data_IF_599260361365
#
_entry.id   IF_599260361365
#
_cell.length_a   1.000
_cell.length_b   1.000
_cell.length_c   1.000
_cell.angle_alpha   90.00
_cell.angle_beta   90.00
_cell.angle_gamma   90.00
#
_symmetry.space_group_name_H-M   'P 1'
#
loop_
_entity.id
_entity.type
_entity.pdbx_description
1 polymer ?
#
# COMPACT_ATOMS: atom_id res chain seq x y z
N UNK A 1 -7.34 -75.75 49.89
CA UNK A 1 -7.16 -75.34 51.19
C UNK A 1 -7.57 -73.70 50.84
N UNK A 2 -9.04 -73.59 50.46
CA UNK A 2 -10.07 -73.54 51.71
C UNK A 2 -9.67 -71.85 52.22
N UNK A 3 -10.80 -70.92 52.11
CA UNK A 3 -12.02 -70.79 52.05
C UNK A 3 -12.24 -69.16 51.65
N UNK A 4 -13.12 -68.19 50.80
CA UNK A 4 -14.85 -67.66 51.31
C UNK A 4 -13.97 -66.68 52.06
N UNK A 5 -14.55 -65.24 51.78
CA UNK A 5 -15.97 -64.78 52.31
C UNK A 5 -15.98 -63.38 51.74
N UNK A 6 -16.82 -62.84 50.65
CA UNK A 6 -18.25 -63.13 50.41
C UNK A 6 -18.60 -61.42 50.67
N UNK A 7 -19.40 -60.80 50.13
CA UNK A 7 -20.69 -59.89 49.71
C UNK A 7 -21.34 -58.91 51.44
N UNK A 8 -21.68 -57.99 50.96
CA UNK A 8 -22.96 -57.13 51.06
C UNK A 8 -22.17 -56.05 51.71
N UNK A 9 -22.79 -54.56 50.97
CA UNK A 9 -24.05 -53.91 51.23
C UNK A 9 -24.42 -53.03 50.49
N UNK A 10 -25.60 -52.85 50.25
CA UNK A 10 -26.37 -51.38 49.79
C UNK A 10 -26.45 -50.49 50.71
N UNK A 11 -26.46 -49.44 50.42
CA UNK A 11 -27.01 -48.14 50.50
C UNK A 11 -27.28 -46.65 49.72
N UNK A 12 -28.27 -46.22 49.98
CA UNK A 12 -27.92 -44.90 49.10
C UNK A 12 -28.28 -43.73 49.80
N UNK A 13 -27.56 -42.76 49.40
CA UNK A 13 -27.36 -41.57 49.54
C UNK A 13 -27.46 -40.53 48.42
N UNK A 14 -28.43 -39.78 48.58
CA UNK A 14 -28.44 -38.54 47.17
C UNK A 14 -27.38 -37.57 47.60
N UNK A 15 -26.84 -37.41 46.16
CA UNK A 15 -25.93 -36.33 46.10
C UNK A 15 -25.64 -35.83 44.64
N UNK A 16 -26.62 -35.06 43.90
CA UNK A 16 -26.78 -33.84 43.21
C UNK A 16 -25.45 -33.49 42.94
N UNK A 17 -24.97 -33.81 41.43
CA UNK A 17 -23.80 -33.02 40.45
C UNK A 17 -24.09 -33.13 38.82
N UNK A 18 -24.39 -32.20 38.54
CA UNK A 18 -24.03 -31.77 37.54
C UNK A 18 -23.63 -32.10 36.08
N UNK A 19 -24.22 -32.52 35.06
CA UNK A 19 -24.54 -32.28 33.55
C UNK A 19 -22.84 -31.51 33.36
N UNK A 20 -22.14 -32.22 32.96
CA UNK A 20 -20.75 -32.02 31.78
C UNK A 20 -20.79 -32.90 30.59
N UNK A 21 -21.73 -32.41 29.94
CA UNK A 21 -21.57 -32.59 28.41
C UNK A 21 -20.48 -32.03 27.58
N UNK A 22 -19.43 -33.45 27.40
CA UNK A 22 -18.42 -32.92 26.33
C UNK A 22 -19.06 -32.75 24.79
N UNK A 23 -19.77 -31.58 24.19
CA UNK A 23 -19.64 -31.39 22.93
C UNK A 23 -18.58 -31.86 22.51
N UNK A 24 -18.14 -32.97 21.54
CA UNK A 24 -16.82 -32.68 20.64
C UNK A 24 -17.34 -32.25 19.01
N UNK A 25 -16.75 -31.01 19.05
CA UNK A 25 -17.48 -30.54 17.60
C UNK A 25 -16.98 -30.74 16.81
N UNK A 26 -17.70 -31.65 15.88
CA UNK A 26 -17.03 -31.80 14.80
C UNK A 26 -16.19 -30.91 13.68
N UNK A 27 -14.79 -31.12 13.72
CA UNK A 27 -14.06 -30.96 12.52
C UNK A 27 -13.98 -30.91 11.35
N UNK A 28 -15.66 -32.02 11.20
CA UNK A 28 -15.10 -32.19 9.42
C UNK A 28 -16.76 -31.40 8.79
N UNK A 29 -17.27 -30.84 9.50
CA UNK A 29 -18.55 -29.67 8.99
C UNK A 29 -17.27 -28.48 8.83
N UNK A 30 -17.08 -27.90 9.08
CA UNK A 30 -16.35 -26.63 9.43
C UNK A 30 -15.45 -26.92 7.94
N UNK A 31 -14.57 -27.93 7.94
CA UNK A 31 -13.33 -28.19 6.81
C UNK A 31 -14.61 -28.71 5.33
N UNK A 32 -15.80 -29.13 5.74
CA UNK A 32 -16.60 -29.02 4.07
C UNK A 32 -17.19 -27.91 3.79
N UNK A 33 -17.75 -26.96 4.84
CA UNK A 33 -17.85 -25.53 4.43
C UNK A 33 -17.12 -24.67 3.99
N UNK A 34 -16.12 -24.82 4.36
CA UNK A 34 -14.65 -24.11 3.81
C UNK A 34 -14.35 -24.39 2.16
N UNK A 35 -14.22 -25.88 2.37
CA UNK A 35 -14.02 -26.43 0.72
C UNK A 35 -14.86 -26.05 -0.38
N UNK A 36 -16.16 -25.92 0.20
CA UNK A 36 -17.51 -25.40 -0.76
C UNK A 36 -17.34 -24.31 -0.89
N UNK A 37 -16.73 -23.05 -0.33
CA UNK A 37 -16.91 -22.06 -0.46
C UNK A 37 -15.58 -21.72 -1.25
N UNK A 38 -14.36 -22.30 -1.36
CA UNK A 38 -14.01 -22.20 -1.84
C UNK A 38 -13.86 -22.40 -3.59
N UNK A 39 -14.52 -23.41 -3.70
CA UNK A 39 -15.12 -24.35 -4.81
C UNK A 39 -15.46 -23.44 -5.50
N UNK A 40 -16.55 -22.62 -4.70
CA UNK A 40 -17.59 -21.83 -5.61
C UNK A 40 -16.94 -20.19 -5.56
N UNK A 41 -15.49 -19.73 -4.70
CA UNK A 41 -14.93 -18.99 -5.30
C UNK A 41 -14.36 -19.04 -6.74
N UNK A 42 -13.97 -20.17 -6.90
CA UNK A 42 -12.81 -20.76 -8.01
C UNK A 42 -13.73 -20.73 -8.87
N UNK A 43 -15.19 -21.52 -9.05
CA UNK A 43 -15.44 -21.23 -10.05
C UNK A 43 -16.07 -20.30 -10.43
N UNK A 44 -16.80 -19.47 -9.57
CA UNK A 44 -17.11 -17.49 -10.14
C UNK A 44 -16.01 -16.78 -10.61
N UNK A 45 -14.60 -16.90 -10.36
CA UNK A 45 -13.28 -16.23 -10.33
C UNK A 45 -12.70 -16.84 -12.03
N UNK A 46 -12.93 -18.07 -12.33
CA UNK A 46 -12.61 -18.71 -13.64
C UNK A 46 -13.59 -18.21 -14.41
N UNK A 47 -14.67 -18.48 -14.28
CA UNK A 47 -16.16 -17.87 -14.89
C UNK A 47 -15.62 -16.01 -15.61
N UNK A 48 -15.08 -15.62 -14.47
CA UNK A 48 -14.92 -13.97 -14.38
C UNK A 48 -14.18 -13.66 -15.58
N UNK A 49 -12.74 -14.15 -15.37
CA UNK A 49 -11.65 -14.09 -16.10
C UNK A 49 -11.93 -14.74 -17.61
N UNK A 50 -12.25 -16.07 -17.92
CA UNK A 50 -12.67 -16.37 -19.36
C UNK A 50 -13.75 -15.17 -19.80
N UNK A 51 -14.76 -14.51 -19.29
CA UNK A 51 -15.98 -13.80 -19.82
C UNK A 51 -15.16 -12.48 -19.68
N UNK A 52 -13.78 -12.29 -19.07
CA UNK A 52 -13.42 -10.76 -18.93
C UNK A 52 -14.35 -9.87 -19.63
N UNK A 53 -14.01 -9.28 -21.03
CA UNK A 53 -14.82 -8.55 -22.05
C UNK A 53 -16.28 -8.01 -21.16
N UNK A 54 -17.10 -9.38 -21.64
CA UNK A 54 -18.00 -9.34 -21.05
C UNK A 54 -18.73 -8.19 -19.68
N UNK A 55 -18.00 -8.79 -18.96
CA UNK A 55 -17.68 -8.82 -17.18
C UNK A 55 -17.30 -7.13 -17.35
N UNK A 56 -16.59 -7.34 -17.18
CA UNK A 56 -16.00 -5.72 -17.44
C UNK A 56 -16.90 -4.93 -18.19
N UNK A 57 -17.57 -4.49 -19.00
CA UNK A 57 -18.76 -4.11 -19.40
C UNK A 57 -20.28 -3.97 -18.95
N UNK A 58 -20.30 -4.90 -17.99
CA UNK A 58 -21.98 -5.06 -18.16
C UNK A 58 -21.86 -5.72 -16.51
N UNK A 59 -20.95 -6.00 -15.68
CA UNK A 59 -20.86 -6.11 -14.44
C UNK A 59 -19.69 -5.56 -13.74
N UNK A 60 -18.65 -4.15 -14.07
CA UNK A 60 -18.02 -3.48 -13.22
C UNK A 60 -18.17 -3.38 -11.62
N UNK A 61 -19.53 -3.18 -11.39
CA UNK A 61 -19.61 -2.64 -9.59
C UNK A 61 -19.33 -4.25 -9.03
N UNK A 62 -19.89 -5.46 -9.20
CA UNK A 62 -19.63 -6.86 -9.26
C UNK A 62 -18.52 -7.08 -8.71
N UNK A 63 -17.24 -6.62 -10.31
CA UNK A 63 -16.29 -7.20 -10.03
C UNK A 63 -15.19 -6.21 -8.59
N UNK A 64 -15.72 -5.31 -8.43
CA UNK A 64 -15.39 -4.50 -7.90
C UNK A 64 -16.09 -5.21 -5.96
N UNK A 65 -16.57 -5.39 -6.02
CA UNK A 65 -17.08 -6.03 -5.06
C UNK A 65 -16.63 -7.01 -4.63
N UNK A 66 -16.52 -7.75 -5.72
CA UNK A 66 -15.65 -9.29 -5.17
C UNK A 66 -13.78 -9.06 -5.15
N UNK A 67 -13.37 -8.16 -5.59
CA UNK A 67 -12.11 -7.70 -5.76
C UNK A 67 -11.82 -7.02 -4.23
N UNK A 68 -12.71 -6.50 -3.41
CA UNK A 68 -12.78 -6.16 -2.25
C UNK A 68 -12.86 -7.42 -1.24
N UNK A 69 -13.91 -8.25 -1.18
CA UNK A 69 -13.68 -9.42 -0.93
C UNK A 69 -12.66 -10.39 -1.09
N UNK A 70 -11.61 -10.20 -1.86
CA UNK A 70 -10.67 -11.44 -1.80
C UNK A 70 -10.14 -11.88 -3.26
N UNK A 71 -9.12 -11.48 -4.42
CA UNK A 71 -8.68 -11.98 -5.38
C UNK A 71 -8.27 -13.54 -4.60
N UNK A 72 -8.36 -14.73 -4.85
CA UNK A 72 -7.77 -15.65 -4.66
C UNK A 72 -6.14 -15.93 -5.63
N UNK A 73 -5.29 -16.66 -4.42
CA UNK A 73 -3.84 -15.91 -5.09
C UNK A 73 -4.11 -16.77 -6.47
N UNK A 74 -4.36 -17.96 -6.71
CA UNK A 74 -4.19 -18.37 -8.27
C UNK A 74 -4.51 -17.51 -9.48
N UNK A 75 -5.62 -16.49 -9.12
CA UNK A 75 -6.27 -15.60 -10.22
C UNK A 75 -5.42 -14.17 -10.50
N UNK A 76 -4.63 -13.84 -9.13
CA UNK A 76 -3.73 -13.11 -9.07
C UNK A 76 -3.41 -12.33 -10.43
N UNK A 77 -2.18 -13.16 -10.59
CA UNK A 77 -1.75 -13.18 -11.93
C UNK A 77 -2.46 -12.35 -13.23
N UNK A 78 -3.13 -13.15 -13.56
CA UNK A 78 -4.47 -12.71 -14.62
C UNK A 78 -5.16 -11.52 -14.20
N UNK A 79 -5.92 -11.68 -13.04
CA UNK A 79 -7.22 -10.79 -12.77
C UNK A 79 -6.54 -9.14 -12.88
N UNK A 80 -5.02 -9.10 -12.20
CA UNK A 80 -4.09 -7.91 -12.33
C UNK A 80 -3.96 -7.25 -13.55
N UNK A 81 -3.41 -8.32 -14.42
CA UNK A 81 -3.57 -7.64 -15.86
C UNK A 81 -4.61 -7.27 -16.54
N UNK A 82 -5.84 -8.17 -16.20
CA UNK A 82 -6.93 -7.81 -16.48
C UNK A 82 -7.90 -6.24 -15.94
N UNK A 83 -7.25 -5.93 -15.07
CA UNK A 83 -8.34 -4.98 -14.47
C UNK A 83 -7.06 -3.32 -14.65
N UNK A 84 -5.74 -3.93 -15.25
CA UNK A 84 -4.99 -2.54 -15.61
C UNK A 84 -4.94 -2.97 -17.41
N UNK A 85 -5.40 -3.58 -17.56
CA UNK A 85 -5.56 -4.21 -19.42
C UNK A 85 -3.73 -3.93 -19.68
N UNK A 86 -2.95 -5.08 -19.40
CA UNK A 86 -1.84 -5.16 -19.55
C UNK A 86 -1.29 -6.39 -20.37
N UNK A 87 -2.49 -7.07 -20.96
CA UNK A 87 -2.21 -8.50 -21.49
C UNK A 87 -1.56 -8.62 -23.06
N UNK A 88 -1.67 -7.79 -23.87
CA UNK A 88 -1.25 -7.08 -24.58
C UNK A 88 -0.98 -5.85 -25.38
N UNK A 89 0.62 -5.42 -24.60
CA UNK A 89 1.28 -4.21 -24.76
C UNK A 89 2.40 -3.76 -25.61
N UNK A 90 2.24 -3.23 -26.71
CA UNK A 90 3.70 -3.14 -27.47
C UNK A 90 5.06 -3.14 -27.19
N UNK A 91 4.93 -2.63 -25.54
CA UNK A 91 6.47 -2.35 -25.17
C UNK A 91 6.83 -3.59 -24.41
N UNK A 92 5.82 -4.44 -24.02
CA UNK A 92 6.67 -6.26 -24.09
C UNK A 92 7.73 -6.23 -25.31
N UNK A 93 7.33 -6.49 -26.33
CA UNK A 93 8.56 -6.45 -27.38
C UNK A 93 9.89 -6.08 -27.05
N UNK A 94 9.47 -4.77 -26.69
CA UNK A 94 10.74 -3.94 -26.51
C UNK A 94 11.54 -4.38 -25.17
N UNK A 95 11.27 -5.09 -24.59
CA UNK A 95 11.69 -5.71 -23.02
C UNK A 95 13.21 -6.26 -22.94
N UNK A 96 13.46 -7.06 -24.08
CA UNK A 96 14.50 -7.85 -24.37
C UNK A 96 15.42 -6.19 -24.77
N UNK A 97 15.45 -5.61 -25.40
CA UNK A 97 15.60 -4.69 -26.29
C UNK A 97 16.61 -3.77 -24.70
N UNK A 98 15.41 -3.62 -24.40
CA UNK A 98 15.58 -2.40 -22.90
C UNK A 98 16.88 -3.00 -21.71
N UNK A 99 16.81 -4.49 -21.72
CA UNK A 99 17.66 -4.92 -21.05
C UNK A 99 18.84 -4.99 -21.27
N UNK A 100 19.67 -5.12 -22.83
CA UNK A 100 20.71 -4.51 -23.24
C UNK A 100 21.37 -3.47 -23.17
N UNK A 101 20.38 -2.22 -22.95
CA UNK A 101 20.95 -1.34 -22.85
C UNK A 101 21.26 -0.88 -21.30
N UNK A 102 22.36 0.41 -21.16
CA UNK A 102 22.72 0.97 -19.88
C UNK A 102 21.93 1.61 -19.41
N UNK A 103 21.65 1.61 -17.92
CA UNK A 103 20.70 2.61 -17.14
C UNK A 103 21.59 3.61 -16.22
N UNK A 104 21.18 4.91 -16.32
CA UNK A 104 21.93 5.66 -14.62
C UNK A 104 22.04 4.94 -13.75
N UNK A 105 21.06 4.52 -13.30
CA UNK A 105 19.88 3.73 -11.99
C UNK A 105 20.29 2.82 -11.54
N UNK A 106 21.16 1.93 -12.05
CA UNK A 106 21.72 1.09 -12.08
C UNK A 106 22.29 0.43 -10.60
N UNK A 107 23.15 1.30 -10.41
CA UNK A 107 24.07 1.39 -8.72
C UNK A 107 22.86 1.73 -7.74
N UNK A 108 21.93 2.59 -7.75
CA UNK A 108 20.66 2.97 -6.74
C UNK A 108 19.58 1.77 -6.79
N UNK A 109 19.31 1.10 -7.71
CA UNK A 109 18.54 -0.29 -8.06
C UNK A 109 18.91 -1.42 -6.98
N UNK A 110 20.21 -1.66 -7.56
CA UNK A 110 21.19 -2.57 -6.80
C UNK A 110 21.22 -2.56 -5.41
N UNK A 111 21.23 -1.39 -4.44
CA UNK A 111 21.06 -1.17 -3.59
C UNK A 111 19.72 -1.11 -2.72
N UNK A 112 19.02 -0.60 -3.55
CA UNK A 112 17.46 -1.10 -3.05
C UNK A 112 16.43 -2.75 -2.99
N UNK A 113 17.57 -3.14 -4.10
CA UNK A 113 17.28 -4.45 -3.94
C UNK A 113 17.37 -5.52 -3.26
N UNK A 114 18.45 -4.88 -2.13
CA UNK A 114 19.27 -5.75 -0.96
C UNK A 114 18.32 -5.64 0.10
N UNK A 115 17.82 -4.35 -0.24
CA UNK A 115 16.26 -4.24 1.10
C UNK A 115 15.04 -4.25 1.09
N UNK A 116 14.87 -4.83 -0.39
CA UNK A 116 13.07 -5.38 -0.98
C UNK A 116 13.06 -6.74 -0.48
N UNK A 117 11.60 -6.87 0.29
CA UNK A 117 11.67 -8.42 1.10
C UNK A 117 12.59 -9.75 1.42
N UNK A 118 13.70 -8.46 1.91
CA UNK A 118 14.95 -9.47 2.21
C UNK A 118 14.70 -10.80 3.17
N UNK A 119 13.42 -11.30 3.83
CA UNK A 119 13.43 -12.11 4.36
C UNK A 119 12.58 -13.08 3.46
N UNK A 120 12.04 -12.86 2.17
CA UNK A 120 11.76 -13.99 1.46
C UNK A 120 12.09 -14.89 0.54
N UNK A 121 11.43 -16.10 0.65
CA UNK A 121 12.30 -17.18 0.17
C UNK A 121 12.61 -16.38 -1.18
N UNK A 122 11.72 -15.44 -2.14
CA UNK A 122 12.43 -15.45 -3.45
C UNK A 122 13.26 -14.25 -3.25
N UNK A 123 13.45 -13.66 -2.55
CA UNK A 123 14.71 -12.88 -2.94
C UNK A 123 15.67 -12.83 -1.85
N UNK A 124 15.64 -13.56 -0.63
CA UNK A 124 16.66 -13.48 0.49
C UNK A 124 17.94 -13.98 0.10
N UNK A 125 18.16 -15.22 -0.90
CA UNK A 125 19.48 -15.01 -0.98
C UNK A 125 20.08 -13.73 -1.67
N UNK A 126 21.32 -13.95 -1.59
CA UNK A 126 22.20 -13.04 -2.48
C UNK A 126 22.34 -13.48 -4.36
N UNK A 127 22.02 -12.35 -5.23
CA UNK A 127 22.03 -13.07 -6.48
C UNK A 127 21.19 -13.64 -7.12
N UNK A 128 19.74 -14.03 -5.68
CA UNK A 128 18.83 -14.70 -6.28
C UNK A 128 18.54 -14.60 -7.65
N UNK A 129 17.74 -15.43 -7.99
CA UNK A 129 16.43 -14.84 -9.68
C UNK A 129 15.41 -14.30 -9.02
N UNK A 130 15.03 -14.26 -7.68
CA UNK A 130 14.56 -12.75 -7.68
C UNK A 130 14.86 -11.65 -7.53
N UNK A 131 16.14 -11.21 -7.15
CA UNK A 131 16.75 -10.22 -7.28
C UNK A 131 17.00 -10.13 -8.60
N UNK A 132 17.70 -10.83 -9.24
CA UNK A 132 17.75 -9.97 -10.95
C UNK A 132 16.37 -9.88 -11.39
N UNK A 133 15.69 -10.32 -11.50
CA UNK A 133 14.24 -10.30 -12.10
C UNK A 133 13.68 -8.91 -12.23
N UNK A 134 14.04 -8.61 -10.60
CA UNK A 134 13.83 -7.41 -10.14
C UNK A 134 14.45 -6.46 -10.55
N UNK A 135 15.77 -6.72 -11.07
CA UNK A 135 16.67 -5.39 -11.42
C UNK A 135 16.45 -5.63 -12.98
N UNK A 136 15.94 -6.40 -13.09
CA UNK A 136 15.80 -5.90 -14.96
C UNK A 136 14.27 -5.14 -15.22
N UNK A 137 13.49 -5.66 -14.60
CA UNK A 137 12.38 -4.80 -14.24
C UNK A 137 12.32 -3.45 -13.81
N UNK A 138 13.16 -3.10 -12.52
CA UNK A 138 13.06 -1.97 -12.20
C UNK A 138 14.18 -0.96 -13.59
N UNK A 139 15.38 -1.71 -14.13
CA UNK A 139 16.19 -1.18 -14.74
C UNK A 139 15.66 -0.99 -16.28
N UNK A 140 14.91 -1.52 -16.91
CA UNK A 140 14.29 -1.22 -18.01
C UNK A 140 12.94 -0.72 -17.85
N UNK A 141 12.44 -0.13 -16.87
CA UNK A 141 11.39 1.02 -16.85
C UNK A 141 12.15 2.43 -16.46
N UNK A 142 13.08 2.04 -15.83
CA UNK A 142 13.78 3.83 -15.61
C UNK A 142 14.65 3.77 -17.20
N UNK A 143 14.52 3.20 -17.95
CA UNK A 143 15.23 3.67 -19.58
C UNK A 143 13.78 3.86 -20.04
N UNK A 144 12.50 3.45 -19.96
CA UNK A 144 11.25 4.08 -20.32
C UNK A 144 10.84 5.56 -19.85
N UNK A 145 10.64 5.41 -18.68
CA UNK A 145 10.61 6.72 -18.30
C UNK A 145 11.70 7.64 -17.62
N UNK A 146 13.03 7.94 -18.23
CA UNK A 146 13.90 9.26 -17.79
C UNK A 146 13.56 10.01 -16.86
N UNK A 147 12.44 10.62 -16.86
CA UNK A 147 11.67 12.22 -15.85
C UNK A 147 11.75 11.20 -14.92
N UNK A 148 11.18 10.12 -14.54
CA UNK A 148 10.95 9.44 -13.26
C UNK A 148 12.46 8.52 -12.40
N UNK A 149 12.42 8.00 -14.11
CA UNK A 149 13.81 6.93 -14.00
C UNK A 149 13.67 6.10 -12.85
N UNK A 150 14.62 5.90 -11.50
CA UNK A 150 14.07 4.87 -10.34
C UNK A 150 13.84 6.06 -9.06
N UNK A 151 12.73 5.42 -8.72
CA UNK A 151 12.21 6.07 -7.18
C UNK A 151 12.51 5.30 -6.03
N UNK A 152 13.11 5.43 -4.74
CA UNK A 152 13.07 4.16 -3.89
C UNK A 152 11.26 4.57 -3.67
N UNK A 153 11.33 2.65 -3.16
CA UNK A 153 9.82 2.60 -2.75
C UNK A 153 9.44 1.80 -3.59
N UNK A 154 9.54 2.08 -4.89
CA UNK A 154 9.35 1.08 -6.54
C UNK A 154 9.28 0.08 -6.85
N UNK A 155 10.26 -0.51 -5.96
CA UNK A 155 11.04 -1.64 -6.11
C UNK A 155 9.70 -2.58 -5.33
N UNK A 156 9.38 -2.20 -3.86
CA UNK A 156 8.21 -3.33 -3.30
C UNK A 156 7.04 -3.10 -4.22
N UNK A 157 6.76 -2.66 -5.01
CA UNK A 157 5.54 -3.05 -5.82
C UNK A 157 5.35 -3.61 -7.11
N UNK A 158 7.47 -3.49 -7.68
CA UNK A 158 7.82 -4.82 -8.83
C UNK A 158 7.78 -5.96 -8.08
N UNK A 159 8.49 -5.83 -6.96
CA UNK A 159 8.74 -7.29 -6.17
C UNK A 159 7.55 -8.13 -5.90
N UNK A 160 6.10 -6.79 -5.56
CA UNK A 160 5.16 -8.02 -5.31
C UNK A 160 4.24 -8.72 -6.39
N UNK A 161 4.77 -8.01 -7.47
CA UNK A 161 3.79 -8.37 -8.78
C UNK A 161 4.91 -9.67 -8.97
N UNK A 162 6.16 -9.78 -9.58
CA UNK A 162 7.34 -10.46 -9.58
C UNK A 162 6.95 -12.04 -8.54
N UNK A 163 6.32 -11.76 -7.88
CA UNK A 163 5.63 -12.98 -6.80
C UNK A 163 4.49 -13.36 -7.51
N UNK A 164 4.05 -13.00 -8.17
CA UNK A 164 2.72 -13.21 -8.50
C UNK A 164 2.49 -14.05 -10.10
N UNK A 165 3.47 -12.97 -10.79
CA UNK A 165 3.50 -13.25 -12.71
C UNK A 165 4.35 -13.33 -13.01
N UNK A 166 4.96 -13.73 -14.08
CA UNK A 166 6.38 -13.72 -14.68
C UNK A 166 7.09 -12.09 -15.17
N UNK A 167 8.67 -12.35 -15.18
CA UNK A 167 9.05 -10.98 -15.42
C UNK A 167 8.38 -9.68 -16.55
N UNK A 168 8.28 -10.09 -17.59
CA UNK A 168 8.06 -9.18 -18.94
C UNK A 168 6.23 -8.94 -17.93
N UNK A 169 5.24 -9.88 -18.07
CA UNK A 169 3.90 -9.49 -17.34
C UNK A 169 3.75 -8.61 -16.12
N UNK A 170 5.12 -8.49 -15.12
CA UNK A 170 5.25 -8.15 -14.25
C UNK A 170 5.45 -6.59 -14.65
N UNK A 171 6.47 -6.47 -15.72
CA UNK A 171 7.13 -4.94 -16.34
C UNK A 171 5.88 -3.99 -17.00
N UNK A 172 5.05 -5.08 -17.66
CA UNK A 172 3.63 -4.87 -18.54
C UNK A 172 2.51 -3.65 -17.14
N UNK A 173 2.35 -4.72 -16.68
CA UNK A 173 2.08 -4.33 -15.36
C UNK A 173 2.37 -3.10 -14.63
N UNK A 174 3.67 -3.23 -14.24
CA UNK A 174 3.86 -1.76 -13.47
C UNK A 174 4.33 -0.30 -14.51
N UNK A 175 4.28 -0.44 -15.87
CA UNK A 175 4.30 0.16 -16.95
C UNK A 175 2.90 0.59 -17.00
N UNK A 176 1.63 -0.10 -16.65
CA UNK A 176 0.45 0.51 -16.81
C UNK A 176 -0.59 1.60 -15.06
N UNK A 177 0.52 0.78 -14.13
CA UNK A 177 0.41 1.77 -12.97
C UNK A 177 0.94 3.26 -13.37
N UNK A 178 2.30 3.34 -13.40
CA UNK A 178 2.55 4.35 -13.55
C UNK A 178 1.84 5.07 -14.44
N UNK A 179 1.31 4.78 -15.50
CA UNK A 179 0.56 5.26 -16.84
C UNK A 179 -0.73 6.18 -16.17
N UNK A 180 -1.75 4.58 -15.41
CA UNK A 180 -2.94 5.02 -16.12
C UNK A 180 -3.52 5.08 -14.13
N UNK A 181 -2.48 4.54 -12.90
CA UNK A 181 -2.57 4.73 -11.44
C UNK A 181 -2.01 5.67 -10.99
N UNK A 182 -1.48 6.91 -11.66
CA UNK A 182 -0.93 8.03 -10.90
C UNK A 182 0.35 7.62 -9.97
N UNK A 183 0.98 6.95 -9.94
CA UNK A 183 2.00 6.28 -9.36
C UNK A 183 3.47 6.98 -10.27
N UNK A 184 3.11 7.15 -11.23
CA UNK A 184 4.57 7.99 -12.23
C UNK A 184 4.52 9.38 -11.42
N UNK A 185 3.31 10.17 -11.24
CA UNK A 185 3.06 11.78 -10.72
C UNK A 185 3.82 11.63 -9.43
N UNK A 186 3.23 10.29 -8.75
CA UNK A 186 3.89 10.35 -7.24
C UNK A 186 5.55 9.87 -7.29
N UNK A 187 6.06 9.13 -8.46
CA UNK A 187 7.82 9.30 -8.22
C UNK A 187 7.88 10.29 -9.14
N UNK A 188 7.94 11.48 -9.47
CA UNK A 188 9.25 12.76 -10.06
C UNK A 188 9.53 12.70 -9.05
N UNK A 189 10.71 13.21 -9.10
CA UNK A 189 11.37 13.68 -8.17
C UNK A 189 11.21 14.99 -8.08
N UNK A 190 10.14 15.96 -8.74
CA UNK A 190 9.92 17.32 -7.80
C UNK A 190 9.18 16.61 -6.31
N UNK A 191 8.18 15.61 -6.07
CA UNK A 191 7.00 15.10 -5.25
C UNK A 191 6.39 15.48 -5.43
N UNK A 192 5.54 16.55 -6.47
CA UNK A 192 4.62 17.46 -6.06
C UNK A 192 3.02 16.56 -5.99
N UNK A 193 2.85 16.11 -6.70
CA UNK A 193 1.40 14.98 -6.50
C UNK A 193 1.66 14.34 -4.71
N UNK A 194 3.01 13.71 -4.27
CA UNK A 194 3.25 13.10 -2.95
C UNK A 194 2.91 13.92 -2.22
N UNK A 195 3.18 15.41 -1.90
CA UNK A 195 2.49 17.03 -1.57
C UNK A 195 1.63 17.20 -1.64
N UNK A 196 0.42 17.08 -2.71
CA UNK A 196 -0.30 17.06 -2.66
C UNK A 196 -1.31 15.77 -1.95
N UNK A 197 -0.90 15.01 -2.02
CA UNK A 197 -1.69 13.36 -1.13
C UNK A 197 -1.47 13.87 -0.01
N UNK A 198 -0.24 14.31 0.69
CA UNK A 198 -0.54 14.93 2.14
C UNK A 198 -1.12 15.89 2.29
N UNK A 199 -1.28 16.96 1.63
CA UNK A 199 -2.46 18.26 1.75
C UNK A 199 -3.62 17.72 1.69
N UNK A 200 -4.21 16.79 0.64
CA UNK A 200 -5.54 16.00 0.96
C UNK A 200 -5.68 14.71 2.11
N UNK A 201 -4.69 14.45 2.56
CA UNK A 201 -4.98 13.57 3.57
C UNK A 201 -5.04 14.29 5.06
N UNK A 202 -4.02 15.52 5.03
CA UNK A 202 -4.13 16.28 6.36
C UNK A 202 -5.55 16.94 6.38
N UNK A 203 -6.31 17.32 5.26
CA UNK A 203 -7.59 18.03 5.43
C UNK A 203 -8.60 16.76 5.67
N UNK A 204 -8.43 16.11 5.21
CA UNK A 204 -9.27 14.39 5.74
C UNK A 204 -9.18 14.46 7.77
N UNK A 205 -7.75 14.35 7.65
CA UNK A 205 -7.69 13.77 9.09
C UNK A 205 -8.16 15.55 10.34
N UNK A 206 -7.97 16.73 9.63
CA UNK A 206 -8.85 17.77 10.40
C UNK A 206 -10.41 17.76 10.16
N UNK A 207 -11.19 16.90 9.38
CA UNK A 207 -12.22 16.56 9.07
C UNK A 207 -12.80 15.98 10.32
N UNK A 208 -12.17 14.59 10.27
CA UNK A 208 -12.78 13.64 10.60
C UNK A 208 -12.10 13.12 11.89
N UNK A 209 -11.09 13.48 12.75
CA UNK A 209 -10.21 13.05 13.41
C UNK A 209 -9.62 15.09 14.08
N UNK A 210 -10.73 15.67 14.27
CA UNK A 210 -10.27 17.20 14.43
C UNK A 210 -9.08 17.06 16.02
N UNK A 211 -9.69 16.44 16.95
CA UNK A 211 -8.53 16.76 17.99
C UNK A 211 -6.86 15.32 17.65
N UNK A 212 -7.45 14.63 17.11
CA UNK A 212 -6.33 13.75 16.32
C UNK A 212 -4.85 14.93 15.87
N UNK A 213 -5.99 15.85 15.04
CA UNK A 213 -4.98 16.78 14.08
C UNK A 213 -4.78 17.97 14.85
N UNK A 214 -4.94 17.96 15.97
CA UNK A 214 -4.48 19.71 17.18
C UNK A 214 -3.46 18.57 17.83
N UNK A 215 -3.47 17.42 18.15
CA UNK A 215 -2.43 17.01 18.26
C UNK A 215 -1.41 17.02 17.85
N UNK A 216 -1.61 16.46 16.49
CA UNK A 216 -0.58 16.27 15.81
C UNK A 216 0.46 17.52 15.45
N UNK A 217 -0.29 19.06 15.29
CA UNK A 217 0.43 20.15 14.86
C UNK A 217 0.83 20.51 16.40
N UNK A 218 0.45 20.32 17.43
CA UNK A 218 0.63 20.64 18.88
C UNK A 218 2.82 20.20 19.26
N UNK A 219 2.36 18.46 18.49
CA UNK A 219 3.51 17.66 18.24
C UNK A 219 4.49 18.43 17.15
N UNK A 220 4.38 19.04 16.47
CA UNK A 220 4.78 18.95 15.21
C UNK A 220 4.70 17.96 14.52
N UNK A 221 4.42 17.14 14.52
CA UNK A 221 4.12 15.58 14.25
C UNK A 221 3.37 15.36 12.35
N UNK A 222 4.01 15.87 11.48
CA UNK A 222 3.58 16.45 9.97
C UNK A 222 3.17 14.76 9.47
N UNK A 223 2.25 14.80 8.50
CA UNK A 223 1.60 13.76 7.42
C UNK A 223 2.49 13.37 7.34
N UNK A 224 3.80 13.81 6.67
CA UNK A 224 4.79 13.14 5.97
C UNK A 224 5.77 12.24 6.11
N UNK A 225 6.00 12.52 7.88
CA UNK A 225 6.90 11.54 8.26
C UNK A 225 6.55 10.38 8.62
N UNK A 226 4.84 10.26 8.44
CA UNK A 226 4.10 8.69 8.65
C UNK A 226 3.54 8.27 7.56
N UNK A 227 3.06 8.76 6.78
CA UNK A 227 2.56 8.73 5.96
C UNK A 227 3.17 8.27 4.54
N UNK A 228 4.28 9.38 4.05
CA UNK A 228 4.74 8.98 2.64
C UNK A 228 5.17 7.74 2.11
N UNK A 229 5.37 6.68 2.99
CA UNK A 229 5.12 5.42 2.39
C UNK A 229 4.61 4.77 2.48
N UNK A 230 3.44 4.92 2.84
CA UNK A 230 1.55 4.36 2.58
C UNK A 230 1.53 4.98 1.28
N UNK A 231 1.54 5.83 0.67
CA UNK A 231 1.31 6.51 -1.09
C UNK A 231 2.38 5.75 -1.58
N UNK A 232 3.50 5.73 -1.45
CA UNK A 232 4.55 5.60 -2.56
C UNK A 232 4.87 4.31 -2.54
N UNK A 233 4.27 3.22 -1.63
CA UNK A 233 4.18 1.78 -1.23
C UNK A 233 3.18 1.01 -1.42
N UNK A 234 1.91 1.65 -1.74
CA UNK A 234 0.82 1.09 -1.03
C UNK A 234 0.27 0.47 0.55
N UNK A 235 1.31 0.48 1.14
CA UNK A 235 1.37 -0.17 2.36
C UNK A 235 2.08 -1.26 2.20
N UNK A 236 3.16 -1.45 1.17
CA UNK A 236 3.47 -3.02 1.01
C UNK A 236 4.93 -2.59 2.29
N UNK A 237 5.52 -1.89 2.72
CA UNK A 237 6.50 -1.29 3.32
C UNK A 237 6.00 -1.27 4.71
N UNK A 238 4.57 -1.34 4.96
CA UNK A 238 3.83 -0.75 6.86
C UNK A 238 3.76 -2.35 6.91
N UNK A 239 2.88 -3.09 6.19
CA UNK A 239 2.04 -4.24 6.62
C UNK A 239 2.75 -5.68 5.87
N UNK A 240 2.35 -6.95 6.44
CA UNK A 240 3.44 -7.70 6.13
C UNK A 240 2.04 -8.26 5.00
N UNK A 241 2.74 -8.80 4.17
CA UNK A 241 2.58 -9.35 2.43
C UNK A 241 0.82 -9.87 2.33
N UNK A 242 0.31 -10.73 3.33
CA UNK A 242 -1.12 -11.06 2.96
C UNK A 242 -2.10 -9.96 3.35
N UNK A 243 -2.24 -9.03 4.12
CA UNK A 243 -2.68 -7.43 4.40
C UNK A 243 -2.53 -6.44 3.50
N UNK A 244 -1.56 -6.50 2.77
CA UNK A 244 -0.94 -5.57 2.26
C UNK A 244 -1.19 -5.88 0.27
N UNK A 245 -1.32 -6.98 -0.02
CA UNK A 245 -1.56 -7.89 -0.98
C UNK A 245 -2.89 -7.49 -0.79
N UNK A 246 -3.89 -7.35 -0.26
CA UNK A 246 -5.48 -7.29 -0.26
C UNK A 246 -5.69 -5.96 -0.26
N UNK A 247 -4.69 -4.99 0.18
CA UNK A 247 -4.66 -3.49 -0.50
C UNK A 247 -4.83 -2.97 -2.00
N UNK A 248 -3.12 -4.33 -2.23
CA UNK A 248 -2.90 -3.59 -3.61
C UNK A 248 -4.08 -4.44 -4.79
N UNK A 249 -4.75 -5.32 -4.13
CA UNK A 249 -5.87 -5.82 -4.81
C UNK A 249 -6.70 -4.77 -4.83
N UNK A 250 -7.40 -4.34 -4.06
CA UNK A 250 -8.60 -2.82 -4.32
C UNK A 250 -7.22 -1.57 -5.09
N UNK A 251 -6.44 -1.35 -5.42
CA UNK A 251 -5.90 -0.48 -5.55
C UNK A 251 -5.59 -0.56 -7.52
N UNK A 252 -5.61 -1.93 -7.56
CA UNK A 252 -5.00 -2.43 -8.87
C UNK A 252 -7.04 -2.25 -9.32
N UNK A 253 -7.65 -2.11 -8.65
CA UNK A 253 -9.45 -1.83 -8.79
C UNK A 253 -9.51 -0.25 -8.87
N UNK A 254 -9.35 0.29 -7.96
CA UNK A 254 -10.47 1.49 -7.25
C UNK A 254 -9.01 2.89 -7.84
N UNK A 255 -7.99 2.07 -7.57
CA UNK A 255 -6.58 3.61 -7.61
C UNK A 255 -6.26 4.18 -6.46
N UNK A 256 -6.02 5.19 -6.16
CA UNK A 256 -5.51 5.81 -5.08
C UNK A 256 -6.53 5.96 -3.92
N UNK A 257 -7.61 6.11 -3.88
CA UNK A 257 -9.01 5.98 -3.10
C UNK A 257 -8.54 5.12 -1.97
N UNK A 258 -8.09 4.03 -2.05
CA UNK A 258 -8.05 2.70 -0.97
C UNK A 258 -6.92 3.46 -0.34
N UNK A 259 -5.95 3.73 -0.60
CA UNK A 259 -4.89 4.49 0.18
C UNK A 259 -5.12 5.61 1.23
N UNK A 260 -6.17 6.62 0.89
CA UNK A 260 -6.54 7.43 1.79
C UNK A 260 -7.32 6.62 3.01
N UNK A 261 -8.27 5.83 2.54
CA UNK A 261 -9.20 5.46 3.15
C UNK A 261 -8.78 4.37 4.08
N UNK A 262 -7.75 3.37 3.93
CA UNK A 262 -6.85 2.31 4.91
C UNK A 262 -6.12 3.81 5.47
N UNK A 263 -5.39 4.75 5.47
CA UNK A 263 -4.56 5.77 6.20
C UNK A 263 -5.39 6.55 7.20
N UNK A 264 -6.42 6.94 6.80
CA UNK A 264 -7.57 7.29 8.11
C UNK A 264 -8.59 6.53 9.15
N UNK A 265 -8.39 4.66 7.96
CA UNK A 265 -9.28 4.17 8.92
C UNK A 265 -7.82 3.64 10.32
N UNK A 266 -6.91 3.64 9.92
CA UNK A 266 -5.56 3.23 11.33
C UNK A 266 -5.77 4.23 11.80
N UNK A 267 -5.74 5.89 11.61
CA UNK A 267 -5.85 6.69 12.45
C UNK A 267 -7.17 6.69 13.25
N UNK A 268 -8.22 6.31 12.73
CA UNK A 268 -9.74 6.47 13.91
C UNK A 268 -9.35 4.83 14.43
N UNK A 269 -8.48 4.15 14.33
CA UNK A 269 -8.76 2.85 15.07
C UNK A 269 -7.39 2.84 15.96
N UNK A 270 -6.42 4.09 15.96
CA UNK A 270 -5.64 4.04 16.90
C UNK A 270 -5.78 5.59 17.92
N UNK A 271 -6.91 6.00 17.56
CA UNK A 271 -7.50 7.81 17.80
C UNK A 271 -6.56 7.39 19.35
N UNK A 272 -7.29 6.57 20.05
CA UNK A 272 -7.16 6.76 21.37
C UNK A 272 -5.71 6.62 22.41
N UNK A 273 -5.17 5.90 21.79
CA UNK A 273 -3.51 5.48 21.98
C UNK A 273 -2.91 6.74 21.11
N UNK A 274 -3.26 7.10 20.18
CA UNK A 274 -2.01 8.59 19.50
C UNK A 274 -1.97 9.45 20.58
N UNK A 275 -3.46 10.13 20.72
CA UNK A 275 -3.56 11.57 22.02
C UNK A 275 -2.85 10.92 22.80
N UNK A 276 -2.34 10.15 23.17
CA UNK A 276 -1.41 9.91 24.43
C UNK A 276 0.28 9.79 24.46
N UNK A 277 0.20 9.58 23.30
CA UNK A 277 1.99 9.99 22.66
C UNK A 277 2.39 11.28 22.30
N UNK A 278 3.54 11.48 22.42
CA UNK A 278 4.36 12.48 21.94
C UNK A 278 4.68 12.34 20.56
N UNK A 279 5.69 12.87 19.31
CA UNK A 279 5.90 12.60 18.46
C UNK A 279 7.14 11.30 18.04
N UNK A 280 7.84 10.98 18.97
CA UNK A 280 8.46 10.32 18.95
C UNK A 280 7.28 8.74 19.35
N UNK A 281 6.95 8.60 20.49
CA UNK A 281 5.82 7.69 20.52
C UNK A 281 4.74 7.27 19.18
N UNK A 282 4.11 8.25 18.59
CA UNK A 282 3.44 8.28 17.26
C UNK A 282 4.70 7.47 16.27
N UNK A 283 5.79 7.63 16.17
CA UNK A 283 6.59 7.69 15.01
C UNK A 283 6.64 5.75 15.20
N UNK A 284 7.14 5.37 16.48
CA UNK A 284 7.27 4.08 17.25
C UNK A 284 5.83 3.22 16.96
N UNK A 285 4.68 3.86 17.58
CA UNK A 285 3.49 3.77 17.69
C UNK A 285 3.30 2.54 15.67
N UNK A 286 3.08 3.85 14.67
CA UNK A 286 3.29 3.32 13.46
C UNK A 286 4.40 2.40 12.85
N UNK A 287 5.18 2.24 13.15
CA UNK A 287 6.52 1.41 12.69
C UNK A 287 6.37 -0.32 13.43
N UNK A 288 5.99 -0.15 14.80
CA UNK A 288 5.95 -1.04 15.92
C UNK A 288 4.90 -1.75 15.76
N UNK A 289 3.82 -1.38 16.53
CA UNK A 289 2.12 -1.97 16.66
C UNK A 289 1.72 -1.95 15.59
N UNK A 290 1.06 -0.88 15.08
CA UNK A 290 0.07 -0.70 13.95
C UNK A 290 0.14 -1.96 12.41
N UNK A 291 1.48 -2.12 12.21
CA UNK A 291 1.57 -3.58 11.16
C UNK A 291 1.61 -5.11 11.48
N UNK A 292 0.81 -5.32 13.40
CA UNK A 292 0.86 -6.31 13.51
C UNK A 292 -0.38 -6.17 14.34
N UNK A 293 -1.53 -5.04 14.32
CA UNK A 293 -2.52 -4.85 15.02
C UNK A 293 -4.06 -5.65 14.45
N UNK A 294 -3.86 -5.83 13.04
CA UNK A 294 -5.01 -6.11 12.10
C UNK A 294 -5.23 -7.37 11.26
N UNK A 295 -6.50 -7.58 11.20
CA UNK A 295 -6.87 -8.80 10.06
C UNK A 295 -7.10 -7.66 9.22
N UNK A 296 -7.09 -8.76 7.73
CA UNK A 296 -6.72 -8.15 6.21
C UNK A 296 -8.97 -7.74 6.17
N UNK A 297 -9.75 -8.90 6.51
CA UNK A 297 -10.94 -7.79 6.12
C UNK A 297 -11.24 -6.90 7.26
N UNK A 298 -10.69 -6.93 8.45
CA UNK A 298 -11.07 -5.84 9.25
C UNK A 298 -10.84 -4.86 8.93
N UNK A 299 -9.90 -4.55 8.27
CA UNK A 299 -9.06 -3.15 8.23
C UNK A 299 -9.74 -2.78 6.73
N UNK A 300 -9.66 -3.74 5.88
CA UNK A 300 -10.78 -3.24 4.51
C UNK A 300 -12.42 -3.14 4.64
N UNK A 301 -13.02 -3.55 6.05
CA UNK A 301 -14.16 -3.23 6.20
C UNK A 301 -14.37 -1.92 6.85
N UNK A 302 -13.40 -1.66 8.01
CA UNK A 302 -12.94 -0.11 8.83
C UNK A 302 -13.01 1.15 7.15
N UNK A 303 -11.98 0.50 6.34
CA UNK A 303 -11.49 1.95 5.22
C UNK A 303 -12.54 2.03 4.52
N UNK A 304 -13.41 1.10 4.53
CA UNK A 304 -14.75 1.31 3.47
C UNK A 304 -15.76 1.87 4.15
N UNK A 305 -15.64 2.02 5.85
CA UNK A 305 -16.87 2.85 7.12
C UNK A 305 -15.92 4.53 6.68
N UNK A 306 -14.91 4.43 5.89
CA UNK A 306 -14.32 6.27 5.77
C UNK A 306 -15.04 6.87 4.89
N UNK A 307 -15.34 8.00 4.56
CA UNK A 307 -16.72 9.15 3.94
C UNK A 307 -14.94 9.52 3.18
N UNK A 308 -14.88 9.06 1.46
CA UNK A 308 -14.14 9.87 0.38
C UNK A 308 -14.88 10.63 -0.20
N UNK A 309 -14.83 11.47 -0.52
CA UNK A 309 -15.64 12.44 -1.67
C UNK A 309 -14.63 13.33 -2.72
N UNK A 310 -14.80 11.96 -3.95
CA UNK A 310 -13.93 12.39 -4.77
C UNK A 310 -14.07 14.00 -5.44
N UNK A 311 -15.43 14.64 -5.41
CA UNK A 311 -15.34 16.05 -5.45
C UNK A 311 -14.25 17.02 -4.68
N UNK A 312 -14.57 16.46 -3.71
CA UNK A 312 -13.70 17.35 -2.50
C UNK A 312 -11.98 17.20 -2.92
N UNK A 313 -12.05 15.75 -2.93
CA UNK A 313 -10.40 15.81 -3.43
C UNK A 313 -10.23 16.63 -4.32
N UNK A 314 -10.88 17.01 -5.36
CA UNK A 314 -10.61 17.63 -7.07
C UNK A 314 -10.41 19.11 -6.46
N UNK A 315 -11.14 19.40 -5.58
CA UNK A 315 -11.33 21.31 -5.17
C UNK A 315 -9.96 21.34 -4.49
N UNK A 316 -9.63 20.52 -3.19
CA UNK A 316 -8.63 20.37 -2.71
C UNK A 316 -7.19 20.80 -3.73
N UNK A 317 -7.37 19.51 -4.37
CA UNK A 317 -5.66 19.87 -5.53
C UNK A 317 -5.99 20.89 -6.15
N UNK A 318 -7.09 21.81 -6.87
CA UNK A 318 -6.86 23.01 -7.33
C UNK A 318 -6.49 24.06 -6.27
N UNK A 319 -7.34 23.79 -4.73
CA UNK A 319 -6.56 24.91 -3.92
C UNK A 319 -4.94 24.76 -3.76
N UNK A 320 -4.19 23.57 -3.34
CA UNK A 320 -2.99 23.48 -3.42
C UNK A 320 -2.48 23.87 -4.09
N UNK A 321 -2.69 23.31 -5.84
CA UNK A 321 -1.93 23.87 -7.06
C UNK A 321 -2.05 25.75 -6.63
N UNK A 322 -3.12 26.15 -6.63
CA UNK A 322 -3.07 27.52 -6.41
C UNK A 322 -1.78 28.33 -4.88
N UNK A 323 -2.12 27.30 -4.05
CA UNK A 323 -1.03 27.74 -2.89
C UNK A 323 0.38 27.86 -3.29
N UNK A 324 0.55 26.07 -3.96
CA UNK A 324 2.13 26.17 -4.43
C UNK A 324 2.86 27.28 -5.78
N UNK A 325 1.77 27.50 -6.86
CA UNK A 325 2.25 28.81 -7.59
C UNK A 325 2.42 30.03 -7.06
N UNK A 326 1.29 30.13 -5.73
CA UNK A 326 1.80 31.34 -4.94
C UNK A 326 3.17 31.40 -4.55
N UNK A 327 3.30 30.44 -3.68
CA UNK A 327 4.79 30.17 -2.68
C UNK A 327 5.98 29.99 -3.91
N UNK A 328 5.79 29.61 -5.20
CA UNK A 328 6.81 29.66 -6.22
C UNK A 328 7.07 31.06 -6.43
N UNK A 329 5.86 31.94 -7.19
CA UNK A 329 5.94 33.53 -7.20
C UNK A 329 6.69 34.23 -6.63
N UNK A 330 6.23 33.85 -4.97
CA UNK A 330 7.19 34.84 -3.81
C UNK A 330 8.63 34.11 -3.85
N UNK A 331 8.81 32.69 -3.97
CA UNK A 331 10.37 32.20 -4.18
C UNK A 331 11.14 33.13 -5.43
N UNK A 332 10.79 33.09 -6.09
CA UNK A 332 11.32 33.91 -7.19
C UNK A 332 11.07 35.18 -7.12
N UNK A 333 10.54 36.11 -6.43
CA UNK A 333 10.79 37.65 -6.50
C UNK A 333 11.48 37.63 -4.86
N UNK A 334 11.25 36.51 -4.05
CA UNK A 334 12.43 36.51 -2.99
C UNK A 334 13.97 35.98 -3.65
N UNK A 335 13.87 35.38 -4.36
CA UNK A 335 15.53 35.63 -5.44
C UNK A 335 15.92 36.74 -6.17
N UNK A 336 14.82 37.48 -6.62
CA UNK A 336 14.94 38.88 -7.75
C UNK A 336 15.48 39.73 -5.98
N UNK A 337 14.68 39.86 -5.31
CA UNK A 337 15.34 40.98 -4.36
C UNK A 337 16.44 40.78 -3.80
N UNK A 338 16.93 39.51 -3.22
CA UNK A 338 18.53 39.26 -2.43
C UNK A 338 19.49 39.38 -4.04
N UNK A 339 19.28 39.59 -5.06
CA UNK A 339 20.15 39.58 -6.32
C UNK A 339 20.48 40.94 -6.45
N UNK A 340 19.21 41.68 -6.51
CA UNK A 340 19.50 43.01 -6.30
C UNK A 340 19.81 43.85 -4.79
N UNK A 341 19.68 43.31 -4.32
CA UNK A 341 19.99 43.93 -2.39
C UNK A 341 21.36 43.57 -2.81
N UNK A 342 21.99 42.60 -3.04
CA UNK A 342 23.87 42.15 -3.59
C UNK A 342 24.27 43.29 -4.22
N UNK A 343 24.01 43.44 -5.35
CA UNK A 343 24.17 44.44 -6.54
C UNK A 343 24.29 45.81 -5.74
N UNK A 344 23.26 45.92 -5.13
CA UNK A 344 22.97 47.41 -4.11
C UNK A 344 24.47 47.85 -3.31
N UNK A 345 24.86 46.43 -2.76
CA UNK A 345 25.84 46.61 -1.65
C UNK A 345 26.86 46.58 -2.14
N UNK A 346 27.25 45.73 -2.97
CA UNK A 346 28.58 46.22 -4.26
C UNK A 346 28.94 47.34 -4.87
N UNK A 347 27.50 48.09 -5.12
CA UNK A 347 28.00 49.58 -5.92
C UNK A 347 27.86 50.26 -4.75
N UNK A 348 27.49 49.87 -2.89
CA UNK A 348 27.65 51.50 -2.26
C UNK A 348 28.97 51.30 -1.71
N UNK A 349 29.45 49.90 -1.64
CA UNK A 349 30.72 49.39 -1.15
C UNK A 349 31.93 50.08 -2.63
N UNK A 350 31.75 49.89 -3.40
CA UNK A 350 32.16 50.55 -4.95
C UNK A 350 32.72 52.24 -4.76
N UNK A 351 31.26 53.09 -4.26
CA UNK A 351 31.17 54.45 -3.82
C UNK A 351 32.49 54.41 -3.05
N UNK A 352 31.83 53.83 -1.58
CA UNK A 352 32.63 54.38 -0.35
C UNK A 352 34.14 54.44 -0.83
N UNK A 353 34.76 53.36 -1.39
CA UNK A 353 36.10 53.34 -2.10
C UNK A 353 36.52 54.70 -2.85
N UNK A 354 35.82 54.78 -3.11
CA UNK A 354 36.06 56.24 -4.43
C UNK A 354 36.15 57.72 -4.03
N UNK A 355 34.71 57.52 -3.07
CA UNK A 355 35.22 58.91 -1.68
C UNK A 355 36.16 58.56 -0.58
#
# INVERSE_FOLDING_TARGET
RLLETDSKSLRSVNGSRRNSGSSLVSSSSASSNLSHLEEDSWILWGRIVNEWEDVRKKKEKQVKELVRKGIPHHFRAIVWQLLCSAQSMPIKDQYSELLKMTSPCEKLIRRDIARTYPEHDFFKEKDSLGQEVLFNVMKAYSLVDREVGYCQGSAFIVGLLLMQMPEEEAFCVFVKLMQDYRLRELFKPSMAELGLCMYQFECMIQEHLPELYVHFQSQSFHTSMYASSWFLTIFLTTFPLPIATRIFDIFMSEGLEIVFRVGLALLQMNQAELLQLDMEGMLQHFQKVIPHQFDSDKLIQAAYQVKYNAKKMKKLEKEYTTIKTKEMEEQVEIKRLRTENRLLKQRIETLEKVS
#
